data_IF_351368062827
#
_entry.id   IF_351368062827
#
_cell.length_a   1.000
_cell.length_b   1.000
_cell.length_c   1.000
_cell.angle_alpha   90.00
_cell.angle_beta   90.00
_cell.angle_gamma   90.00
#
_symmetry.space_group_name_H-M   'P 1'
#
loop_
_entity.id
_entity.type
_entity.pdbx_description
1 polymer ?
#
# COMPACT_ATOMS: atom_id res chain seq x y z
N UNK A 1 -9.49 -9.21 -22.28
CA UNK A 1 -10.69 -8.84 -22.75
C UNK A 1 -10.51 -7.50 -23.13
N UNK A 2 -10.84 -6.43 -22.05
CA UNK A 2 -11.07 -4.95 -22.26
C UNK A 2 -9.89 -4.57 -22.86
N UNK A 3 -8.27 -4.84 -23.00
CA UNK A 3 -7.34 -4.59 -23.89
C UNK A 3 -7.34 -4.99 -25.28
N UNK A 4 -7.81 -6.31 -25.40
CA UNK A 4 -8.32 -6.39 -26.92
C UNK A 4 -9.35 -5.70 -27.66
N UNK A 5 -10.35 -5.48 -26.81
CA UNK A 5 -11.57 -4.83 -27.11
C UNK A 5 -10.72 -3.44 -27.84
N UNK A 6 -9.74 -2.65 -27.34
CA UNK A 6 -9.05 -1.64 -27.14
C UNK A 6 -7.85 -1.79 -28.54
N UNK A 7 -8.03 -3.09 -29.49
CA UNK A 7 -7.21 -3.39 -30.45
C UNK A 7 -5.69 -3.16 -30.04
N UNK A 8 -5.15 -3.52 -28.90
CA UNK A 8 -4.43 -4.26 -28.34
C UNK A 8 -4.33 -5.58 -27.78
N UNK A 9 -3.38 -6.13 -28.84
CA UNK A 9 -3.28 -7.51 -28.97
C UNK A 9 -2.52 -7.99 -27.65
N UNK A 10 -3.59 -8.67 -26.79
CA UNK A 10 -3.13 -9.36 -25.77
C UNK A 10 -2.52 -10.92 -25.84
N UNK A 11 -1.02 -11.20 -25.64
CA UNK A 11 -0.69 -12.46 -26.12
C UNK A 11 -1.92 -13.47 -25.16
N UNK A 12 -1.80 -14.40 -26.28
CA UNK A 12 -2.54 -15.76 -25.74
C UNK A 12 -2.12 -16.79 -24.78
N UNK A 13 -1.00 -16.18 -24.11
CA UNK A 13 -0.71 -16.67 -22.65
C UNK A 13 -0.35 -16.18 -21.46
N UNK A 14 -1.21 -14.95 -21.34
CA UNK A 14 -0.92 -13.61 -20.41
C UNK A 14 -0.75 -13.93 -19.08
N UNK A 15 -2.09 -15.01 -18.87
CA UNK A 15 -2.28 -15.29 -17.58
C UNK A 15 -1.00 -16.02 -16.90
N UNK A 16 -1.13 -16.98 -17.86
CA UNK A 16 0.31 -18.10 -17.39
C UNK A 16 1.62 -17.46 -17.31
N UNK A 17 1.98 -16.44 -18.33
CA UNK A 17 3.06 -15.64 -17.94
C UNK A 17 2.99 -15.06 -16.89
N UNK A 18 1.60 -13.88 -16.87
CA UNK A 18 1.84 -13.16 -15.14
C UNK A 18 1.85 -14.18 -13.58
N UNK A 19 1.53 -15.07 -14.06
CA UNK A 19 1.31 -16.44 -12.49
C UNK A 19 3.10 -16.83 -12.64
N UNK A 20 3.65 -16.95 -13.75
CA UNK A 20 5.02 -17.49 -13.55
C UNK A 20 5.93 -16.64 -13.20
N UNK A 21 5.78 -14.63 -13.76
CA UNK A 21 6.24 -13.64 -13.40
C UNK A 21 6.31 -13.44 -11.90
N UNK A 22 5.61 -13.91 -11.14
CA UNK A 22 5.04 -13.63 -9.83
C UNK A 22 6.64 -14.28 -9.20
N UNK A 23 7.41 -12.91 -8.77
CA UNK A 23 8.93 -13.37 -7.91
C UNK A 23 8.21 -14.58 -6.89
N UNK A 24 9.30 -14.96 -6.28
CA UNK A 24 9.80 -15.78 -5.23
C UNK A 24 9.48 -14.70 -3.95
N UNK A 25 9.80 -13.80 -4.10
CA UNK A 25 9.40 -12.98 -3.06
C UNK A 25 8.64 -12.50 -2.86
N UNK A 26 7.17 -12.04 -3.66
CA UNK A 26 5.64 -12.21 -3.40
C UNK A 26 5.68 -13.45 -2.43
N UNK A 27 5.75 -14.58 -2.33
CA UNK A 27 5.27 -16.03 -1.96
C UNK A 27 6.72 -15.78 -0.51
N UNK A 28 7.47 -15.17 -0.07
CA UNK A 28 8.14 -15.16 0.92
C UNK A 28 7.71 -13.70 1.90
N UNK A 29 6.67 -12.97 1.11
CA UNK A 29 5.61 -11.85 1.58
C UNK A 29 4.19 -12.52 2.53
N UNK A 30 3.85 -12.99 1.63
CA UNK A 30 2.13 -13.87 1.51
C UNK A 30 2.89 -14.97 2.83
N UNK A 31 3.66 -15.58 2.74
CA UNK A 31 4.16 -16.71 3.78
C UNK A 31 4.92 -16.19 5.07
N UNK A 32 5.19 -14.53 5.01
CA UNK A 32 5.66 -13.87 6.44
C UNK A 32 4.07 -13.41 6.86
N UNK A 33 2.80 -13.17 6.15
CA UNK A 33 1.50 -12.97 7.18
C UNK A 33 1.06 -13.91 7.66
N UNK A 34 1.14 -15.21 6.46
CA UNK A 34 0.33 -16.25 7.61
C UNK A 34 1.13 -16.90 8.90
N UNK A 35 2.37 -17.11 8.72
CA UNK A 35 3.58 -17.12 9.19
C UNK A 35 3.21 -16.09 10.72
N UNK A 36 3.32 -15.18 10.50
CA UNK A 36 3.30 -14.06 11.56
C UNK A 36 1.78 -14.15 12.19
N UNK A 37 0.57 -14.70 11.44
CA UNK A 37 -0.68 -14.78 11.98
C UNK A 37 -0.73 -15.83 12.79
N UNK A 38 0.21 -16.99 12.45
CA UNK A 38 0.01 -18.43 13.51
C UNK A 38 1.14 -17.96 14.52
N UNK A 39 1.85 -17.44 14.64
CA UNK A 39 3.12 -17.38 15.48
C UNK A 39 2.44 -16.32 16.89
N UNK A 40 1.59 -15.52 16.48
CA UNK A 40 1.72 -14.35 17.40
C UNK A 40 0.05 -14.15 18.16
N UNK A 41 -0.66 -14.90 17.09
CA UNK A 41 -2.44 -15.36 17.28
C UNK A 41 -3.29 -13.67 17.78
N UNK A 42 -3.99 -13.66 18.71
CA UNK A 42 -5.06 -12.56 19.44
C UNK A 42 -4.34 -11.37 19.11
N UNK A 43 -3.17 -11.12 19.82
CA UNK A 43 -2.56 -10.18 19.89
C UNK A 43 -2.00 -9.48 18.49
N UNK A 44 -1.58 -9.60 17.36
CA UNK A 44 -1.48 -9.45 16.34
C UNK A 44 -2.74 -9.00 15.45
N UNK A 45 -3.66 -9.04 15.82
CA UNK A 45 -5.21 -8.25 15.24
C UNK A 45 -4.75 -7.13 14.90
N UNK A 46 -4.11 -6.24 15.80
CA UNK A 46 -3.96 -5.00 15.94
C UNK A 46 -3.23 -4.56 14.69
N UNK A 47 -2.19 -5.29 14.42
CA UNK A 47 -0.59 -5.23 13.85
C UNK A 47 -1.79 -5.57 12.89
N UNK A 48 -2.24 -6.25 12.10
CA UNK A 48 -2.52 -6.89 11.09
C UNK A 48 -3.70 -5.78 10.28
N UNK A 49 -4.43 -5.50 11.12
CA UNK A 49 -5.75 -4.44 10.57
C UNK A 49 -5.11 -2.99 10.40
N UNK A 50 -4.06 -2.26 11.29
CA UNK A 50 -3.07 -1.42 10.76
C UNK A 50 -2.27 -1.34 9.57
N UNK A 51 -1.73 -2.69 9.36
CA UNK A 51 -1.03 -2.83 8.21
C UNK A 51 -2.00 -2.88 6.88
N UNK A 52 -3.01 -3.53 6.71
CA UNK A 52 -4.33 -3.28 6.28
C UNK A 52 -4.70 -2.31 5.91
N UNK A 53 -4.88 -1.39 6.82
CA UNK A 53 -5.13 0.35 6.72
C UNK A 53 -4.41 1.29 6.04
N UNK A 54 -3.13 0.83 6.50
CA UNK A 54 -2.06 1.72 5.90
C UNK A 54 -2.19 1.58 4.05
N UNK A 55 -2.61 0.09 4.00
CA UNK A 55 -2.08 -0.56 2.49
C UNK A 55 -3.24 -0.29 1.60
N UNK A 56 -4.48 0.10 2.08
CA UNK A 56 -6.14 0.58 1.35
C UNK A 56 -5.59 2.10 0.98
N UNK A 57 -4.96 2.42 2.25
CA UNK A 57 -5.16 4.11 1.96
C UNK A 57 -4.28 4.55 0.92
N UNK A 58 -2.83 3.78 1.17
CA UNK A 58 -1.96 4.00 0.31
C UNK A 58 -2.28 3.76 -1.20
N UNK A 59 -2.87 2.24 -1.81
CA UNK A 59 -3.55 2.18 -3.29
C UNK A 59 -4.75 3.16 -3.21
N UNK A 60 -5.24 3.39 -2.56
CA UNK A 60 -6.38 5.16 -2.72
C UNK A 60 -5.89 5.51 -3.30
N UNK A 61 -5.01 6.46 -2.47
CA UNK A 61 -4.19 7.46 -3.73
C UNK A 61 -2.76 7.27 -4.75
N UNK A 62 -2.81 6.19 -4.51
CA UNK A 62 -2.30 5.48 -6.35
C UNK A 62 -3.22 5.44 -7.18
N UNK A 63 -4.23 5.07 -7.00
CA UNK A 63 -5.54 5.03 -7.88
C UNK A 63 -5.93 6.78 -8.06
N UNK A 64 -6.16 7.44 -7.01
CA UNK A 64 -6.19 8.94 -7.68
C UNK A 64 -5.39 9.45 -8.26
N UNK A 65 -4.10 9.28 -8.21
CA UNK A 65 -2.77 10.17 -8.69
C UNK A 65 -3.28 9.61 -10.10
N UNK A 66 -3.29 8.10 -10.32
CA UNK A 66 -3.16 7.60 -11.80
C UNK A 66 -3.99 8.02 -12.38
N UNK A 67 -5.67 8.36 -11.70
CA UNK A 67 -6.72 8.87 -12.66
C UNK A 67 -6.54 10.27 -12.87
N UNK A 68 -5.45 11.02 -12.24
CA UNK A 68 -5.24 12.40 -12.40
C UNK A 68 -4.26 12.30 -13.58
N UNK A 69 -2.93 11.85 -13.76
CA UNK A 69 -2.06 11.65 -14.91
C UNK A 69 -2.64 11.48 -15.99
N UNK A 70 -3.61 10.29 -15.57
CA UNK A 70 -4.20 9.88 -17.00
C UNK A 70 -4.86 10.86 -17.68
N UNK A 71 -5.65 10.93 -17.35
CA UNK A 71 -6.86 12.49 -17.68
C UNK A 71 -8.07 11.76 -18.26
N UNK A 72 -8.15 10.66 -18.10
CA UNK A 72 -8.94 9.97 -19.44
C UNK A 72 -10.20 9.34 -18.36
N UNK A 73 -11.34 9.76 -19.31
CA UNK A 73 -12.90 9.72 -17.93
C UNK A 73 -13.33 8.62 -18.24
N UNK A 74 -12.65 7.29 -18.96
CA UNK A 74 -13.15 5.70 -18.55
C UNK A 74 -12.61 5.59 -17.39
N UNK A 75 -11.25 5.83 -17.32
CA UNK A 75 -10.28 4.91 -16.17
C UNK A 75 -10.83 5.74 -14.99
N UNK A 76 -10.85 7.73 -14.55
CA UNK A 76 -11.37 8.05 -13.90
C UNK A 76 -12.77 7.82 -13.28
N UNK A 77 -13.40 7.28 -13.97
CA UNK A 77 -15.12 6.44 -13.84
C UNK A 77 -14.66 5.02 -12.67
N UNK A 78 -13.79 4.43 -13.40
CA UNK A 78 -13.42 2.88 -13.09
C UNK A 78 -12.87 3.02 -11.62
N UNK A 79 -11.68 3.85 -11.50
CA UNK A 79 -10.35 4.44 -10.15
C UNK A 79 -11.62 4.86 -9.77
N UNK A 80 -12.31 5.80 -9.40
CA UNK A 80 -13.25 5.86 -8.50
C UNK A 80 -14.09 5.16 -7.81
N UNK A 81 -14.89 4.40 -8.51
CA UNK A 81 -15.73 3.20 -8.27
C UNK A 81 -14.83 2.07 -7.07
N UNK A 82 -13.68 1.89 -8.14
CA UNK A 82 -12.69 1.19 -7.08
C UNK A 82 -12.37 1.60 -5.44
N UNK A 83 -12.28 3.03 -5.94
CA UNK A 83 -11.89 3.71 -4.23
C UNK A 83 -12.76 3.80 -3.75
N UNK A 84 -13.96 3.90 -4.21
CA UNK A 84 -15.36 3.69 -3.13
C UNK A 84 -15.76 3.22 -2.68
N UNK A 85 -15.61 1.52 -3.25
CA UNK A 85 -15.47 0.34 -3.10
C UNK A 85 -14.63 0.33 -1.46
N UNK A 86 -13.45 0.67 -2.01
CA UNK A 86 -12.49 0.03 -1.09
C UNK A 86 -11.96 1.01 0.47
N UNK A 87 -13.27 2.28 0.07
CA UNK A 87 -13.23 2.65 1.39
C UNK A 87 -14.09 2.23 2.56
N UNK A 88 -14.55 1.61 2.56
CA UNK A 88 -15.57 0.40 3.32
C UNK A 88 -14.48 -0.40 3.96
N UNK A 89 -13.56 -1.14 3.55
CA UNK A 89 -12.23 -1.82 3.98
C UNK A 89 -11.45 -0.84 4.46
N UNK A 90 -10.80 -0.12 3.96
CA UNK A 90 -10.26 1.43 4.79
C UNK A 90 -10.97 1.35 6.30
N UNK A 91 -12.08 2.00 5.86
CA UNK A 91 -12.86 2.04 7.30
C UNK A 91 -12.80 1.18 8.62
N UNK A 92 -12.87 -0.25 7.58
CA UNK A 92 -13.16 -1.66 8.94
C UNK A 92 -11.66 -1.75 9.69
N UNK A 93 -10.39 -1.78 8.59
CA UNK A 93 -9.20 -2.06 8.76
C UNK A 93 -8.87 -0.79 10.07
N UNK A 94 -9.00 0.48 9.65
CA UNK A 94 -8.88 1.28 10.38
C UNK A 94 -9.08 1.54 11.84
N UNK A 95 -11.20 1.36 11.87
CA UNK A 95 -11.90 0.93 13.20
C UNK A 95 -11.16 0.21 14.27
N UNK A 96 -10.98 -1.15 13.34
CA UNK A 96 -10.40 -2.40 13.76
C UNK A 96 -9.10 -2.12 14.58
N UNK A 97 -8.05 -1.62 13.67
CA UNK A 97 -6.97 -1.16 14.20
C UNK A 97 -6.90 -0.58 15.35
N UNK A 98 -7.32 0.56 15.33
CA UNK A 98 -7.75 1.67 16.79
C UNK A 98 -8.65 0.53 18.01
N UNK A 99 -9.53 -0.12 17.93
CA UNK A 99 -10.08 -0.78 19.18
C UNK A 99 -8.79 -1.77 19.19
N UNK A 100 -8.37 -2.60 18.64
CA UNK A 100 -6.91 -3.38 19.16
C UNK A 100 -6.30 -3.07 19.41
N UNK A 101 -5.62 -1.88 19.40
CA UNK A 101 -4.34 -1.30 19.30
C UNK A 101 -4.63 -0.50 20.90
N UNK A 102 -5.47 -0.26 21.70
CA UNK A 102 -6.29 0.63 22.61
C UNK A 102 -6.02 -0.74 23.96
N UNK A 103 -5.99 -2.15 23.53
CA UNK A 103 -6.68 -3.14 24.36
C UNK A 103 -5.26 -3.39 25.01
N UNK A 104 -4.09 -3.54 24.46
CA UNK A 104 -2.63 -3.60 24.74
C UNK A 104 -1.41 -2.74 24.68
N UNK A 105 -0.49 -1.94 25.22
CA UNK A 105 0.65 -1.58 24.89
C UNK A 105 1.99 -2.24 24.04
N UNK A 106 1.55 -3.77 24.68
CA UNK A 106 2.42 -4.80 23.98
C UNK A 106 2.09 -4.59 21.96
N UNK A 107 0.63 -4.76 21.98
CA UNK A 107 -0.32 -4.58 20.57
C UNK A 107 0.58 -3.16 19.77
N UNK A 108 0.73 -2.27 20.71
CA UNK A 108 1.23 -1.31 20.16
C UNK A 108 2.58 -1.07 19.73
N UNK A 109 2.88 -1.59 20.35
CA UNK A 109 4.58 -1.37 20.21
C UNK A 109 4.83 -2.18 18.86
N UNK A 110 4.72 -3.60 18.65
CA UNK A 110 4.53 -4.41 18.39
C UNK A 110 4.20 -4.42 16.38
N UNK A 111 2.53 -3.48 16.08
CA UNK A 111 2.24 -2.87 15.48
C UNK A 111 3.34 -1.74 14.94
N UNK A 112 3.63 -0.89 15.45
CA UNK A 112 4.26 -0.14 15.22
C UNK A 112 5.67 -0.46 14.30
N UNK A 113 6.30 -1.45 15.45
CA UNK A 113 7.69 -1.73 15.31
C UNK A 113 7.23 -2.90 13.49
N UNK A 114 6.31 -3.68 13.54
CA UNK A 114 5.94 -3.99 12.29
C UNK A 114 5.72 -3.22 11.15
N UNK A 115 4.87 -1.92 11.07
CA UNK A 115 4.54 -0.98 10.12
C UNK A 115 6.34 -0.08 9.71
N UNK A 116 7.05 -0.03 11.23
CA UNK A 116 8.53 0.94 10.92
C UNK A 116 9.34 0.40 10.40
N UNK A 117 9.52 -1.50 10.26
CA UNK A 117 10.50 -2.40 9.63
C UNK A 117 9.83 -2.60 8.38
N UNK A 118 9.04 -3.14 8.13
CA UNK A 118 8.56 -4.21 6.86
C UNK A 118 7.62 -3.66 6.37
N UNK A 119 7.01 -2.21 6.70
CA UNK A 119 6.13 -1.58 5.30
C UNK A 119 7.17 -1.85 4.47
N UNK A 120 6.07 -1.54 2.86
CA UNK A 120 7.28 -1.83 1.58
C UNK A 120 5.51 -1.11 0.56
N UNK A 121 5.97 -0.38 -0.34
CA UNK A 121 4.82 -0.03 -1.16
C UNK A 121 4.13 -1.45 -1.73
N UNK A 122 2.74 -1.37 -1.57
CA UNK A 122 2.13 -2.34 -2.13
C UNK A 122 2.14 -3.13 -3.20
N UNK A 123 2.59 -4.16 -3.51
CA UNK A 123 2.95 -4.87 -5.20
C UNK A 123 4.38 -4.93 -5.04
N UNK A 124 5.36 -4.51 -4.38
CA UNK A 124 6.40 -4.82 -4.15
C UNK A 124 6.76 -6.27 -3.91
N UNK A 125 7.50 -7.00 -4.79
CA UNK A 125 7.83 -8.10 -4.49
C UNK A 125 7.28 -8.67 -5.55
N UNK A 126 6.48 -8.64 -6.30
CA UNK A 126 4.93 -9.33 -6.89
C UNK A 126 5.57 -9.11 -8.53
N UNK A 127 6.33 -7.86 -8.74
CA UNK A 127 6.76 -7.91 -9.85
C UNK A 127 8.70 -7.46 -9.66
N UNK A 128 9.59 -7.48 -10.42
CA UNK A 128 10.46 -7.27 -10.55
C UNK A 128 10.60 -5.61 -10.71
N UNK A 129 11.80 -5.45 -9.47
CA UNK A 129 11.83 -4.60 -8.86
C UNK A 129 11.72 -2.62 -9.05
N UNK A 130 12.26 -3.14 -10.74
CA UNK A 130 12.75 -2.11 -11.33
C UNK A 130 10.98 -1.61 -12.04
N UNK A 131 10.15 -2.53 -12.13
CA UNK A 131 8.57 -2.23 -12.39
C UNK A 131 8.03 -1.23 -11.44
N UNK A 132 8.48 -1.77 -10.53
CA UNK A 132 7.76 -1.43 -8.72
C UNK A 132 8.31 0.10 -8.63
N UNK A 133 9.62 0.03 -8.83
CA UNK A 133 10.30 1.63 -8.75
C UNK A 133 9.56 2.50 -10.08
N UNK A 134 9.62 2.10 -11.45
CA UNK A 134 8.82 2.70 -12.13
C UNK A 134 7.72 3.40 -11.71
N UNK A 135 6.89 2.54 -11.85
CA UNK A 135 5.35 2.79 -10.99
C UNK A 135 5.47 3.83 -9.87
N UNK A 136 5.73 3.53 -8.62
CA UNK A 136 6.07 4.34 -7.69
C UNK A 136 6.62 5.98 -7.83
N UNK A 137 7.77 5.97 -8.77
CA UNK A 137 8.21 7.01 -9.09
C UNK A 137 7.44 7.61 -10.34
N UNK A 138 6.42 7.05 -11.35
CA UNK A 138 5.51 8.10 -12.04
C UNK A 138 4.71 9.00 -11.04
N UNK A 139 4.14 7.80 -10.04
CA UNK A 139 3.06 8.35 -9.14
C UNK A 139 3.60 9.25 -8.48
N UNK A 140 4.20 9.37 -7.35
CA UNK A 140 4.93 9.81 -6.14
C UNK A 140 6.35 10.50 -6.24
N UNK A 141 6.94 10.73 -7.51
CA UNK A 141 7.98 11.21 -7.39
C UNK A 141 8.21 13.25 -7.65
N UNK A 142 6.61 13.64 -7.37
CA UNK A 142 6.46 14.98 -7.39
C UNK A 142 5.92 15.41 -5.71
N UNK A 143 6.84 16.46 -5.38
CA UNK A 143 6.78 16.73 -4.18
C UNK A 143 5.14 17.16 -3.70
N UNK A 144 4.57 17.68 -4.87
CA UNK A 144 2.74 17.82 -4.33
C UNK A 144 2.65 16.68 -4.39
N UNK A 145 2.96 15.12 -5.02
CA UNK A 145 1.95 14.12 -4.94
C UNK A 145 2.32 13.13 -3.07
N UNK A 146 3.73 12.93 -2.55
CA UNK A 146 4.14 12.83 -1.54
C UNK A 146 3.68 13.92 -0.51
N UNK A 147 3.66 15.21 -0.46
CA UNK A 147 2.62 15.80 0.67
C UNK A 147 0.92 15.39 0.36
N UNK A 148 0.05 15.10 -0.60
CA UNK A 148 -1.10 14.29 -0.35
C UNK A 148 -1.06 13.35 0.14
N UNK A 149 0.06 12.22 0.02
CA UNK A 149 0.51 10.61 0.67
C UNK A 149 0.58 11.12 2.05
N UNK A 150 1.17 11.85 2.39
CA UNK A 150 1.79 12.19 3.87
C UNK A 150 0.33 12.74 4.31
N UNK A 151 -0.59 13.69 4.23
CA UNK A 151 -1.53 14.40 4.96
C UNK A 151 -2.67 13.06 4.58
N UNK A 152 -2.84 12.56 3.94
CA UNK A 152 -3.69 11.36 3.66
C UNK A 152 -3.82 9.65 4.27
N UNK A 153 -2.42 9.62 4.56
CA UNK A 153 -2.23 8.34 4.61
C UNK A 153 -1.13 8.43 6.25
N UNK A 154 -0.07 8.93 5.97
CA UNK A 154 0.50 9.11 7.25
C UNK A 154 0.04 10.09 8.46
N UNK A 155 -0.03 11.11 8.08
CA UNK A 155 -0.76 12.02 9.41
C UNK A 155 -1.82 10.90 9.84
N UNK A 156 -2.79 10.41 9.39
CA UNK A 156 -3.99 9.66 9.56
C UNK A 156 -3.11 8.35 10.47
N UNK A 157 -2.08 7.81 10.00
CA UNK A 157 -1.57 6.48 10.65
C UNK A 157 -1.58 7.13 11.98
N UNK A 158 -0.59 8.23 12.36
CA UNK A 158 -0.29 8.89 12.99
C UNK A 158 -1.30 9.03 14.27
N UNK A 159 -2.73 9.05 14.22
CA UNK A 159 -3.62 8.97 15.05
C UNK A 159 -4.03 7.36 15.36
N UNK A 160 -3.47 6.61 14.89
CA UNK A 160 -3.72 5.51 15.40
C UNK A 160 -2.67 5.33 17.19
N UNK A 161 -3.63 4.85 18.43
CA UNK A 161 -3.26 4.87 19.38
C UNK A 161 -1.09 3.86 19.02
N UNK A 162 -0.51 4.82 19.77
CA UNK A 162 1.04 4.38 19.72
C UNK A 162 1.60 4.73 18.11
N UNK A 163 1.00 5.11 17.77
CA UNK A 163 1.79 5.96 16.12
C UNK A 163 2.28 7.63 15.60
N UNK A 164 2.35 8.20 17.07
CA UNK A 164 2.32 9.11 16.98
C UNK A 164 4.26 9.37 16.25
N UNK A 165 4.64 10.67 15.78
CA UNK A 165 5.59 10.31 14.72
C UNK A 165 5.85 9.47 13.84
N UNK A 166 5.24 8.59 13.92
CA UNK A 166 5.70 7.59 12.59
C UNK A 166 5.31 8.43 11.19
N UNK A 167 6.73 8.59 10.87
CA UNK A 167 6.59 9.04 9.12
C UNK A 167 6.98 8.26 7.77
N UNK A 168 7.43 6.35 8.54
CA UNK A 168 7.98 5.27 7.63
C UNK A 168 7.24 5.31 6.44
N UNK A 169 6.00 5.36 6.28
CA UNK A 169 5.13 5.25 4.87
C UNK A 169 5.14 6.39 4.02
N UNK A 170 5.12 6.99 3.67
CA UNK A 170 5.54 8.86 3.13
C UNK A 170 7.06 8.66 2.80
N UNK A 171 8.03 8.03 3.67
CA UNK A 171 10.08 8.11 3.78
C UNK A 171 10.18 7.45 2.89
N UNK A 172 9.22 6.19 3.11
CA UNK A 172 9.37 4.53 2.10
C UNK A 172 8.85 4.81 0.65
N UNK A 173 7.98 5.23 0.32
CA UNK A 173 7.39 5.97 -0.68
C UNK A 173 8.42 6.52 -1.92
N UNK A 174 8.88 8.07 -1.11
CA UNK A 174 9.97 8.77 -1.62
C UNK A 174 10.73 8.46 -1.53
N UNK A 175 11.36 7.09 -0.85
CA UNK A 175 12.52 6.64 -1.10
C UNK A 175 12.62 5.59 -2.30
N UNK A 176 11.53 4.98 -2.80
CA UNK A 176 11.63 4.16 -3.90
C UNK A 176 11.23 4.63 -5.25
N UNK A 177 10.23 6.01 -4.85
CA UNK A 177 10.04 6.80 -5.94
C UNK A 177 11.75 7.54 -6.61
N UNK A 178 12.31 7.77 -6.10
CA UNK A 178 13.92 8.49 -5.76
C UNK A 178 13.46 9.65 -5.91
N UNK A 179 12.13 10.05 -4.45
CA UNK A 179 12.31 11.81 -4.60
C UNK A 179 13.69 12.75 -3.52
N UNK A 180 13.96 13.67 -3.50
CA UNK A 180 15.17 14.15 -3.37
C UNK A 180 14.88 14.53 -1.96
N UNK A 181 13.19 14.59 -1.55
CA UNK A 181 13.07 15.27 -0.26
C UNK A 181 13.21 14.32 1.17
N UNK A 182 13.62 12.91 0.59
CA UNK A 182 13.98 11.78 1.85
C UNK A 182 15.45 12.12 1.99
N UNK A 183 16.05 12.61 1.09
CA UNK A 183 17.79 12.60 1.62
C UNK A 183 18.01 13.61 2.28
N UNK A 184 17.04 14.64 2.85
CA UNK A 184 17.49 15.86 3.62
C UNK A 184 16.32 16.14 4.99
N UNK A 185 16.19 14.81 5.70
CA UNK A 185 15.29 15.00 6.80
C UNK A 185 16.10 14.05 7.44
#
# INVERSE_FOLDING_TARGET
RFLNALGVKSEPDWQRQVHAAVTRSYHANTYLFTTLTNLIGRQFTGTHMTFGAVHEMTTGQAYRRMSELAGHPILTKILTAIIREESAHTQFYWSMARLELRKSNFAKRLARFVVKNFYYPVGQGSLAADRTRYTVGLLFNEDESLDSLDTTVTRRLQQLPGFEGVDTVTRTIGAVAGSKLTASR
#
